data_IF_473084346838
#
_entry.id   IF_473084346838
#
_cell.length_a   1.000
_cell.length_b   1.000
_cell.length_c   1.000
_cell.angle_alpha   90.00
_cell.angle_beta   90.00
_cell.angle_gamma   90.00
#
_symmetry.space_group_name_H-M   'P 1'
#
loop_
_entity.id
_entity.type
_entity.pdbx_description
1 polymer ?
#
# COMPACT_ATOMS: atom_id res chain seq x y z
N UNK A 1 15.41 17.37 16.31
CA UNK A 1 15.25 17.96 14.40
C UNK A 1 14.60 16.84 13.88
N UNK A 2 12.94 16.98 13.36
CA UNK A 2 12.60 15.94 12.89
C UNK A 2 12.80 15.42 11.50
N UNK A 3 13.28 14.65 11.26
CA UNK A 3 13.47 13.66 10.27
C UNK A 3 12.57 13.87 9.43
N UNK A 4 12.15 14.98 8.65
CA UNK A 4 11.24 15.10 7.35
C UNK A 4 11.90 14.52 6.27
N UNK A 5 12.11 12.94 6.31
CA UNK A 5 12.72 12.39 5.26
C UNK A 5 11.62 11.32 4.58
N UNK A 6 11.22 12.07 3.17
CA UNK A 6 10.18 10.81 2.19
C UNK A 6 11.42 9.20 1.75
N UNK A 7 11.14 8.16 2.79
CA UNK A 7 11.62 7.24 2.40
C UNK A 7 11.12 7.06 1.03
N UNK A 8 11.97 6.08 0.44
CA UNK A 8 11.82 5.48 -1.10
C UNK A 8 11.65 4.35 -1.03
N UNK A 9 10.67 3.29 -1.21
CA UNK A 9 10.75 2.01 -0.78
C UNK A 9 10.99 1.00 -2.15
N UNK A 10 11.52 0.45 -2.13
CA UNK A 10 11.59 -0.22 -3.58
C UNK A 10 11.18 -1.73 -3.31
N UNK A 11 10.37 -2.40 -4.32
CA UNK A 11 9.23 -3.63 -3.94
C UNK A 11 10.93 -5.17 -3.77
N UNK A 12 10.16 -5.52 -2.99
CA UNK A 12 11.01 -6.66 -2.50
C UNK A 12 11.73 -7.83 -2.67
N UNK A 13 10.58 -8.29 -3.69
CA UNK A 13 10.06 -9.74 -5.08
C UNK A 13 10.35 -9.72 -6.06
N UNK A 14 10.40 -10.70 -7.15
CA UNK A 14 11.26 -10.71 -7.91
C UNK A 14 9.86 -9.78 -9.30
N UNK A 15 8.30 -10.53 -8.32
CA UNK A 15 7.14 -9.94 -8.82
C UNK A 15 6.79 -8.43 -8.37
N UNK A 16 7.79 -8.06 -7.35
CA UNK A 16 7.09 -6.92 -7.26
C UNK A 16 5.58 -6.32 -6.09
N UNK A 17 5.42 -7.38 -5.60
CA UNK A 17 4.27 -7.75 -4.94
C UNK A 17 4.20 -7.24 -3.53
N UNK A 18 5.58 -7.67 -2.86
CA UNK A 18 5.56 -7.19 -1.24
C UNK A 18 6.75 -6.14 -0.75
N UNK A 19 6.09 -4.84 -0.42
CA UNK A 19 7.12 -4.47 0.66
C UNK A 19 6.83 -4.23 2.10
N UNK A 20 8.19 -3.76 2.81
CA UNK A 20 8.34 -3.62 4.27
C UNK A 20 8.34 -2.41 4.57
N UNK A 21 8.02 -1.90 5.52
CA UNK A 21 7.96 -0.40 5.74
C UNK A 21 8.26 -0.24 7.29
N UNK A 22 9.87 -0.22 7.45
CA UNK A 22 10.12 -0.15 8.79
C UNK A 22 10.09 0.62 10.04
N UNK A 23 9.53 2.08 9.74
CA UNK A 23 8.96 2.46 10.70
C UNK A 23 7.93 2.60 11.10
N UNK A 24 7.41 2.16 10.18
CA UNK A 24 5.47 0.98 10.68
C UNK A 24 5.71 0.15 10.96
N UNK A 25 6.48 -0.84 11.13
CA UNK A 25 6.59 -2.55 10.94
C UNK A 25 5.07 -3.13 10.32
N UNK A 26 5.41 -2.43 9.14
CA UNK A 26 3.70 -2.59 7.56
C UNK A 26 4.64 -3.56 7.02
N UNK A 27 3.94 -4.28 6.82
CA UNK A 27 3.99 -5.11 5.65
C UNK A 27 2.53 -5.14 4.62
N UNK A 28 3.04 -4.84 3.37
CA UNK A 28 2.28 -4.15 1.89
C UNK A 28 2.63 -5.43 1.50
N UNK A 29 1.13 -6.24 0.28
CA UNK A 29 1.08 -7.54 -0.11
C UNK A 29 -0.18 -6.72 -1.56
N UNK A 30 0.24 -6.98 -2.77
CA UNK A 30 -0.41 -7.07 -3.40
C UNK A 30 -1.10 -7.96 -4.65
N UNK A 31 -2.26 -8.44 -4.48
CA UNK A 31 -2.67 -9.69 -5.64
C UNK A 31 -3.01 -8.85 -6.74
N UNK A 32 -2.73 -9.71 -8.07
CA UNK A 32 -3.83 -8.50 -9.36
C UNK A 32 -2.87 -7.46 -9.76
N UNK A 33 -1.92 -7.15 -9.02
CA UNK A 33 -0.97 -5.92 -9.46
C UNK A 33 -0.09 -6.02 -9.50
N UNK A 34 1.24 -4.84 -9.67
CA UNK A 34 2.52 -4.82 -8.78
C UNK A 34 2.74 -3.60 -8.59
N UNK A 35 3.61 -3.12 -7.51
CA UNK A 35 4.40 -2.20 -6.88
C UNK A 35 5.41 -1.99 -7.81
N UNK A 36 4.97 -0.23 -8.42
CA UNK A 36 5.41 0.33 -9.37
C UNK A 36 6.70 1.69 -8.63
N UNK A 37 6.08 2.05 -7.15
CA UNK A 37 6.60 2.99 -6.58
C UNK A 37 5.65 2.79 -5.25
N UNK A 38 6.45 3.78 -4.09
CA UNK A 38 5.82 3.79 -3.10
C UNK A 38 7.05 4.77 -2.01
N UNK A 39 6.20 5.31 -1.54
CA UNK A 39 6.79 6.46 -0.56
C UNK A 39 6.56 6.57 0.81
N UNK A 40 7.17 6.80 1.67
CA UNK A 40 6.48 6.84 3.40
C UNK A 40 6.74 8.34 3.67
N UNK A 41 5.78 8.86 3.95
CA UNK A 41 5.47 10.11 4.85
C UNK A 41 5.76 10.16 6.00
N UNK A 42 6.91 11.04 6.82
CA UNK A 42 7.37 10.61 8.27
C UNK A 42 5.79 11.33 9.18
N UNK A 43 5.80 12.14 8.85
CA UNK A 43 4.85 12.82 9.31
C UNK A 43 3.55 12.70 9.89
N UNK A 44 2.84 12.02 8.63
CA UNK A 44 1.34 11.27 8.58
C UNK A 44 1.12 10.23 8.86
N UNK A 45 2.65 9.36 8.71
CA UNK A 45 3.00 7.94 8.79
C UNK A 45 2.21 7.36 7.82
N UNK A 46 1.78 8.08 6.64
CA UNK A 46 1.05 7.53 5.46
C UNK A 46 2.13 6.87 4.34
N UNK A 47 1.84 6.39 4.05
CA UNK A 47 2.19 5.28 2.25
C UNK A 47 1.80 5.58 1.24
N UNK A 48 2.29 6.21 0.06
CA UNK A 48 1.75 6.42 -0.97
C UNK A 48 2.36 5.60 -2.00
N UNK A 49 1.49 4.83 -2.40
CA UNK A 49 1.59 3.36 -3.35
C UNK A 49 1.39 3.68 -4.94
N UNK A 50 2.44 3.63 -5.68
CA UNK A 50 1.89 3.27 -7.31
C UNK A 50 1.88 1.62 -7.48
N UNK A 51 0.53 1.84 -7.92
CA UNK A 51 -0.18 0.71 -8.58
C UNK A 51 -0.27 0.21 -10.04
N UNK A 52 0.49 -1.23 -10.88
CA UNK A 52 0.05 -1.08 -12.11
C UNK A 52 -0.49 -2.81 -12.52
N UNK A 53 -1.42 -2.67 -13.18
CA UNK A 53 -1.95 -4.13 -13.22
C UNK A 53 -1.20 -5.12 -13.61
N UNK A 54 -1.07 -6.41 -13.21
CA UNK A 54 -0.27 -7.40 -13.92
C UNK A 54 -1.16 -7.92 -15.12
N UNK A 55 -0.09 -8.08 -16.17
CA UNK A 55 -0.45 -8.67 -17.43
C UNK A 55 -1.36 -9.42 -17.47
N UNK A 56 -1.09 -10.58 -16.78
CA UNK A 56 -1.55 -11.65 -16.44
C UNK A 56 -2.84 -11.47 -15.25
N UNK A 57 -3.44 -11.05 -14.94
CA UNK A 57 -4.59 -10.31 -13.98
C UNK A 57 -5.64 -11.00 -14.32
N UNK A 58 -6.74 -11.68 -14.18
CA UNK A 58 -8.01 -11.73 -14.14
C UNK A 58 -8.85 -10.62 -14.52
N UNK A 59 -8.75 -9.88 -13.77
CA UNK A 59 -9.43 -8.41 -13.37
C UNK A 59 -8.65 -7.72 -12.98
N UNK A 60 -9.60 -6.28 -13.34
CA UNK A 60 -9.12 -5.01 -13.38
C UNK A 60 -9.63 -4.50 -11.80
N UNK A 61 -9.08 -5.70 -10.95
CA UNK A 61 -9.19 -5.44 -9.29
C UNK A 61 -8.08 -6.02 -8.57
N UNK A 62 -7.26 -4.90 -7.99
CA UNK A 62 -6.38 -5.88 -6.89
C UNK A 62 -6.91 -5.95 -5.37
N UNK A 63 -6.21 -6.71 -4.70
CA UNK A 63 -6.52 -6.97 -3.50
C UNK A 63 -4.89 -6.53 -2.82
N UNK A 64 -5.04 -5.55 -1.54
CA UNK A 64 -3.93 -4.83 -0.79
C UNK A 64 -4.14 -5.67 0.26
N UNK A 65 -3.04 -6.23 0.67
CA UNK A 65 -2.74 -6.88 2.17
C UNK A 65 -2.61 -5.88 2.93
N UNK A 66 -2.79 -5.64 3.85
CA UNK A 66 -1.83 -4.63 4.96
C UNK A 66 -1.52 -5.81 6.28
N UNK A 67 -0.63 -6.05 6.46
CA UNK A 67 -0.20 -6.72 7.58
C UNK A 67 0.95 -6.04 8.51
N UNK A 68 0.71 -5.60 10.08
CA UNK A 68 1.48 -5.40 10.90
C UNK A 68 2.22 -6.83 11.62
N UNK A 69 3.85 -6.51 11.41
CA UNK A 69 4.71 -7.41 11.76
C UNK A 69 5.26 -7.20 13.14
N UNK A 70 5.01 -8.12 13.91
CA UNK A 70 5.29 -7.98 15.33
C UNK A 70 6.79 -7.66 15.20
N UNK A 71 7.36 -6.45 14.88
CA UNK A 71 9.17 -6.41 15.39
C UNK A 71 9.19 -6.17 16.76
N UNK A 72 9.71 -6.35 17.90
CA UNK A 72 10.74 -6.22 18.95
C UNK A 72 11.45 -4.61 18.94
N UNK A 73 10.73 -3.90 19.47
CA UNK A 73 9.78 -3.68 20.55
C UNK A 73 8.22 -3.72 19.68
N UNK A 74 7.09 -3.88 20.20
CA UNK A 74 5.96 -3.45 18.92
C UNK A 74 5.87 -2.26 19.03
N UNK A 75 5.31 -2.03 17.76
CA UNK A 75 5.16 -0.72 17.52
C UNK A 75 3.79 -0.33 18.28
N UNK A 76 3.99 1.36 18.59
CA UNK A 76 2.54 1.90 19.49
C UNK A 76 0.99 1.36 18.35
N UNK A 77 0.53 0.59 19.14
CA UNK A 77 -0.74 -0.05 18.86
C UNK A 77 -1.50 0.69 17.42
N UNK A 78 -1.06 0.42 16.35
CA UNK A 78 -1.82 0.66 14.99
C UNK A 78 -3.14 -0.48 14.97
N UNK A 79 -4.46 0.27 15.27
CA UNK A 79 -5.72 -0.71 15.52
C UNK A 79 -6.45 -0.58 14.14
N UNK A 80 -5.96 0.37 13.28
CA UNK A 80 -6.97 0.14 11.49
C UNK A 80 -6.06 0.99 10.70
N UNK A 81 -5.94 0.39 9.37
CA UNK A 81 -5.90 1.11 8.26
C UNK A 81 -6.88 1.72 7.11
N UNK A 82 -6.75 2.98 7.45
CA UNK A 82 -7.84 3.55 5.86
C UNK A 82 -7.41 3.37 4.40
N UNK A 83 -7.48 3.17 3.50
CA UNK A 83 -6.59 3.12 1.96
C UNK A 83 -7.98 3.94 1.12
N UNK A 84 -7.71 4.78 0.83
CA UNK A 84 -7.79 6.05 -0.14
C UNK A 84 -7.03 5.92 -1.69
N UNK A 85 -7.62 5.88 -2.57
CA UNK A 85 -7.30 6.60 -4.04
C UNK A 85 -7.24 8.41 -4.46
N UNK A 86 -5.98 9.24 -3.81
CA UNK A 86 -6.56 10.66 -4.77
C UNK A 86 -7.62 11.04 -5.46
N UNK A 87 -7.02 9.98 -6.62
CA UNK A 87 -7.45 10.47 -8.66
C UNK A 87 -9.05 9.56 -8.85
N UNK A 88 -9.24 8.49 -7.57
CA UNK A 88 -10.49 7.78 -8.41
C UNK A 88 -11.62 7.57 -6.70
N UNK A 89 -12.61 8.31 -7.03
CA UNK A 89 -13.32 8.49 -5.28
C UNK A 89 -14.29 6.98 -5.85
N UNK A 90 -14.46 6.06 -4.46
CA UNK A 90 -14.88 4.77 -3.79
C UNK A 90 -13.69 3.21 -4.71
N UNK A 91 -12.77 4.22 -4.97
CA UNK A 91 -11.49 2.95 -5.42
C UNK A 91 -11.72 1.57 -4.53
N UNK A 92 -11.63 2.69 -3.22
CA UNK A 92 -11.09 1.17 -2.38
C UNK A 92 -11.97 0.48 -1.58
N UNK A 93 -11.90 -0.55 -1.56
CA UNK A 93 -13.12 -1.11 -0.41
C UNK A 93 -12.53 -1.91 0.05
N UNK A 94 -13.06 -1.90 1.95
CA UNK A 94 -12.56 -2.87 3.08
C UNK A 94 -13.40 -4.18 2.72
N UNK A 95 -12.16 -4.92 2.64
CA UNK A 95 -13.08 -6.65 2.52
C UNK A 95 -12.84 -7.55 3.59
N UNK A 96 -11.85 -7.46 4.30
CA UNK A 96 -11.13 -8.17 5.76
C UNK A 96 -10.48 -6.67 6.63
N UNK A 97 -10.57 -6.69 7.58
CA UNK A 97 -9.80 -5.67 8.74
C UNK A 97 -8.27 -5.41 7.96
N UNK A 98 -7.71 -6.43 7.54
CA UNK A 98 -6.16 -6.09 7.05
C UNK A 98 -6.36 -6.34 5.35
N UNK A 99 -7.60 -6.45 4.62
CA UNK A 99 -7.30 -6.24 3.27
C UNK A 99 -8.41 -5.35 2.24
N UNK A 100 -8.06 -5.29 1.65
CA UNK A 100 -8.83 -3.65 0.46
C UNK A 100 -9.04 -4.39 -0.97
N UNK A 101 -9.90 -4.38 -1.51
CA UNK A 101 -10.05 -4.20 -3.14
C UNK A 101 -10.11 -3.20 -3.51
N UNK A 102 -9.30 -2.86 -4.45
CA UNK A 102 -8.62 -1.64 -5.06
C UNK A 102 -9.23 -1.91 -6.61
N UNK A 103 -9.70 -1.10 -7.19
CA UNK A 103 -10.09 -0.86 -8.66
C UNK A 103 -9.18 -0.42 -9.32
N UNK A 104 -8.18 -0.83 -10.29
CA UNK A 104 -7.20 -0.63 -11.02
C UNK A 104 -8.10 0.33 -12.22
N UNK A 105 -6.98 1.54 -12.66
CA UNK A 105 -7.45 2.21 -13.29
C UNK A 105 -7.06 0.97 -15.04
N UNK A 106 -8.13 1.44 -15.83
CA UNK A 106 -8.14 0.67 -17.32
C UNK A 106 -6.66 1.24 -18.59
N UNK A 107 -6.18 0.20 -18.61
CA UNK A 107 -4.73 0.04 -19.71
C UNK A 107 -3.64 -0.45 -19.27
N UNK A 108 -3.01 -0.84 -20.24
CA UNK A 108 -1.86 -1.69 -20.17
C UNK A 108 -0.13 -1.02 -19.35
N UNK A 109 -0.67 -0.15 -19.15
CA UNK A 109 0.63 1.28 -18.10
C UNK A 109 0.05 2.20 -16.75
N UNK A 110 -1.61 2.13 -17.12
CA UNK A 110 -2.35 2.62 -16.30
C UNK A 110 -1.91 2.35 -14.71
N UNK A 111 -1.38 3.49 -14.01
CA UNK A 111 -0.83 3.48 -12.63
C UNK A 111 -1.74 4.14 -11.75
N UNK A 112 -2.47 3.25 -11.07
CA UNK A 112 -3.06 3.47 -9.73
C UNK A 112 -2.67 4.12 -8.63
N UNK A 113 -2.46 5.28 -8.12
CA UNK A 113 -2.53 5.76 -7.01
C UNK A 113 -3.02 5.71 -5.90
N UNK A 114 -2.51 4.79 -4.47
CA UNK A 114 -3.70 4.38 -3.68
C UNK A 114 -2.68 5.06 -2.15
N UNK A 115 -3.22 5.24 -1.32
CA UNK A 115 -3.03 6.14 -0.27
C UNK A 115 -3.21 5.28 1.15
N UNK A 116 -2.43 4.86 1.76
CA UNK A 116 -2.69 4.08 2.90
C UNK A 116 -2.32 5.14 3.90
N UNK A 117 -2.99 5.08 5.30
CA UNK A 117 -2.64 6.04 6.58
C UNK A 117 -3.30 5.20 7.39
N UNK A 118 -3.11 5.57 8.86
CA UNK A 118 -3.54 5.01 9.89
C UNK A 118 -4.78 5.57 10.46
N UNK A 119 -5.57 4.87 11.08
CA UNK A 119 -6.98 5.28 11.76
C UNK A 119 -6.72 6.12 12.92
N UNK A 120 -7.27 7.28 13.19
CA UNK A 120 -6.98 7.59 14.45
C UNK A 120 -8.06 7.64 15.38
#
# INVERSE_FOLDING_TARGET
AACTGRVIISPRDALRRRAYIAPLGLTISVEGAQLVDMAYEGATQAVDISLERHATAPSDEATLFLVVERVLPPPPAMRSWSVECPEVTACARAWQPDAHVIKLSAGAAAVTKVRVQPVS
#
